data_IF_848049923320
#
_entry.id   IF_848049923320
#
_cell.length_a   1.000
_cell.length_b   1.000
_cell.length_c   1.000
_cell.angle_alpha   90.00
_cell.angle_beta   90.00
_cell.angle_gamma   90.00
#
_symmetry.space_group_name_H-M   'P 1'
#
loop_
_entity.id
_entity.type
_entity.pdbx_description
1 polymer ?
#
# COMPACT_ATOMS: atom_id res chain seq x y z
N UNK A 1 28.27 14.74 9.93
CA UNK A 1 27.10 14.26 11.19
C UNK A 1 27.45 13.93 12.81
N UNK A 2 28.35 13.04 12.45
CA UNK A 2 29.46 12.10 13.82
C UNK A 2 30.03 13.59 14.84
N UNK A 3 29.99 14.74 14.60
CA UNK A 3 30.85 15.73 15.00
C UNK A 3 29.64 16.17 16.04
N UNK A 4 28.59 16.45 15.55
CA UNK A 4 27.14 16.74 16.54
C UNK A 4 26.96 16.62 17.70
N UNK A 5 27.83 14.87 17.83
CA UNK A 5 27.11 13.80 19.16
C UNK A 5 28.14 14.30 19.92
N UNK A 6 29.31 14.36 19.82
CA UNK A 6 30.24 14.53 20.64
C UNK A 6 30.26 15.97 21.49
N UNK A 7 30.28 16.99 20.86
CA UNK A 7 29.84 18.43 20.85
C UNK A 7 28.72 18.15 22.45
N UNK A 8 27.73 18.14 21.82
CA UNK A 8 26.28 17.57 22.81
C UNK A 8 26.81 17.13 23.94
N UNK A 9 27.88 16.14 23.99
CA UNK A 9 27.95 15.08 25.21
C UNK A 9 28.98 15.84 26.45
N UNK A 10 30.02 16.68 25.42
CA UNK A 10 30.86 17.79 26.31
C UNK A 10 30.35 18.53 27.05
N UNK A 11 29.64 19.37 26.30
CA UNK A 11 28.87 20.65 27.10
C UNK A 11 28.26 20.37 28.11
N UNK A 12 27.82 19.78 28.88
CA UNK A 12 27.55 19.44 30.28
C UNK A 12 28.63 19.67 31.36
N UNK A 13 29.94 18.63 30.95
CA UNK A 13 30.65 18.36 31.33
C UNK A 13 31.46 20.05 31.68
N UNK A 14 31.74 20.56 30.22
CA UNK A 14 32.03 22.17 30.76
C UNK A 14 31.31 23.12 31.80
N UNK A 15 30.40 22.73 31.24
CA UNK A 15 29.19 23.77 32.42
C UNK A 15 29.19 23.40 33.68
N UNK A 16 29.39 21.75 33.99
CA UNK A 16 29.93 21.25 35.24
C UNK A 16 31.04 22.27 35.93
N UNK A 17 31.83 22.23 35.42
CA UNK A 17 33.34 22.55 35.77
C UNK A 17 33.46 24.07 36.09
N UNK A 18 32.71 24.60 35.27
CA UNK A 18 32.89 25.98 35.39
C UNK A 18 31.60 26.47 36.65
N UNK A 19 30.34 25.63 36.89
CA UNK A 19 30.33 25.93 37.98
C UNK A 19 30.35 25.87 39.53
N UNK A 20 31.37 24.67 39.19
CA UNK A 20 31.96 24.13 40.79
C UNK A 20 33.02 24.87 40.96
N UNK A 21 33.62 25.58 39.89
CA UNK A 21 34.79 26.74 39.77
C UNK A 21 34.43 28.20 40.61
N UNK A 22 33.17 28.53 39.97
CA UNK A 22 32.16 29.51 40.67
C UNK A 22 31.91 29.28 41.80
N UNK A 23 31.32 28.14 42.51
CA UNK A 23 30.99 28.23 43.78
C UNK A 23 32.32 27.84 44.81
N UNK A 24 33.30 27.57 44.33
CA UNK A 24 34.58 26.82 45.20
C UNK A 24 35.16 28.38 45.17
N UNK A 25 35.14 29.54 44.14
CA UNK A 25 35.79 30.80 44.45
C UNK A 25 34.65 31.83 45.39
N UNK A 26 33.17 31.47 45.46
CA UNK A 26 32.45 32.55 46.12
C UNK A 26 32.02 31.82 47.90
N UNK A 27 31.94 30.52 48.06
CA UNK A 27 31.46 29.82 49.09
C UNK A 27 32.27 29.53 50.30
N UNK A 28 33.62 28.50 50.08
CA UNK A 28 34.30 27.97 50.41
C UNK A 28 33.57 26.48 50.70
N UNK A 29 32.68 26.17 50.47
CA UNK A 29 31.99 24.53 50.94
C UNK A 29 31.31 24.37 50.16
N UNK A 30 31.19 23.13 49.34
CA UNK A 30 30.15 22.38 48.47
C UNK A 30 30.31 21.34 49.01
N UNK A 31 28.60 21.32 48.53
CA UNK A 31 27.98 19.92 49.45
C UNK A 31 27.96 19.44 47.72
N UNK A 32 28.16 17.67 47.72
CA UNK A 32 28.34 17.65 46.15
C UNK A 32 26.82 16.76 45.84
N UNK A 33 26.13 16.97 46.88
CA UNK A 33 24.35 16.75 46.37
C UNK A 33 23.63 17.83 45.33
N UNK A 34 24.60 18.99 45.85
CA UNK A 34 24.06 20.17 45.22
C UNK A 34 24.88 20.51 43.54
N UNK A 35 26.00 19.79 43.59
CA UNK A 35 26.61 20.19 42.45
C UNK A 35 25.96 18.64 41.34
N UNK A 36 25.72 17.56 41.66
CA UNK A 36 24.82 16.53 40.63
C UNK A 36 23.40 17.01 40.39
N UNK A 37 22.79 17.46 41.10
CA UNK A 37 21.52 18.25 41.21
C UNK A 37 21.48 18.87 39.74
N UNK A 38 22.14 19.99 39.74
CA UNK A 38 22.74 20.82 38.77
C UNK A 38 22.94 20.62 37.70
N UNK A 39 24.51 19.66 37.53
CA UNK A 39 24.20 19.23 36.74
C UNK A 39 23.19 18.19 35.90
N UNK A 40 22.28 17.15 36.83
CA UNK A 40 21.41 16.51 35.87
C UNK A 40 20.19 17.07 35.49
N UNK A 41 19.84 18.68 36.09
CA UNK A 41 19.13 19.36 35.37
C UNK A 41 19.35 20.25 33.65
N UNK A 42 20.75 20.53 34.25
CA UNK A 42 21.10 21.21 32.78
C UNK A 42 21.49 19.99 31.76
N UNK A 43 21.87 18.91 32.22
CA UNK A 43 22.43 17.49 31.03
C UNK A 43 20.84 17.55 30.45
N UNK A 44 19.62 16.87 31.14
CA UNK A 44 18.13 17.00 30.95
C UNK A 44 17.76 17.97 29.84
N UNK A 45 18.50 19.31 30.37
CA UNK A 45 17.39 20.08 29.21
C UNK A 45 18.52 20.23 27.86
N UNK A 46 19.74 20.27 28.10
CA UNK A 46 20.48 19.73 27.04
C UNK A 46 20.07 18.58 25.75
N UNK A 47 20.02 17.71 26.72
CA UNK A 47 19.45 16.66 25.90
C UNK A 47 18.02 16.58 25.54
N UNK A 48 16.94 17.42 25.87
CA UNK A 48 15.87 17.47 25.33
C UNK A 48 16.12 18.69 23.90
N UNK A 49 17.01 19.30 23.95
CA UNK A 49 17.19 20.33 22.99
C UNK A 49 17.37 19.51 21.78
N UNK A 50 18.60 18.24 22.34
CA UNK A 50 19.48 17.50 20.94
C UNK A 50 18.29 16.87 20.21
N UNK A 51 17.07 16.52 21.15
CA UNK A 51 16.58 15.00 20.98
C UNK A 51 15.63 16.07 19.64
N UNK A 52 14.97 17.19 20.43
CA UNK A 52 14.45 17.69 19.18
C UNK A 52 15.12 18.43 17.87
N UNK A 53 16.09 18.81 18.10
CA UNK A 53 16.93 19.47 16.86
C UNK A 53 17.52 18.29 15.96
N UNK A 54 17.98 17.15 16.69
CA UNK A 54 18.18 15.79 16.05
C UNK A 54 16.69 15.08 15.42
N UNK A 55 16.04 15.00 15.63
CA UNK A 55 14.89 14.94 15.31
C UNK A 55 14.08 15.32 14.56
N UNK A 56 14.35 17.31 13.99
CA UNK A 56 13.61 18.22 13.05
C UNK A 56 13.86 17.32 11.75
N UNK A 57 14.95 16.62 11.70
CA UNK A 57 15.64 16.44 9.85
C UNK A 57 14.00 14.95 9.64
N UNK A 58 13.80 14.35 10.89
CA UNK A 58 12.25 13.16 10.61
C UNK A 58 11.22 13.87 10.06
N UNK A 59 10.84 14.93 11.40
CA UNK A 59 9.41 15.38 10.88
C UNK A 59 9.22 16.25 9.32
N UNK A 60 10.51 17.22 9.21
CA UNK A 60 10.44 16.87 7.56
C UNK A 60 9.96 16.14 6.21
N UNK A 61 10.16 14.65 7.34
CA UNK A 61 9.84 13.76 5.85
C UNK A 61 8.59 13.01 6.33
N UNK A 62 7.79 13.33 7.75
CA UNK A 62 6.58 12.91 8.02
C UNK A 62 5.21 13.07 7.10
N UNK A 63 5.41 14.71 6.65
CA UNK A 63 4.23 14.79 5.61
C UNK A 63 4.35 13.80 4.41
N UNK A 64 5.18 14.34 3.75
CA UNK A 64 5.77 13.07 2.72
C UNK A 64 4.83 11.60 2.85
N UNK A 65 5.45 11.04 4.35
CA UNK A 65 4.69 9.63 4.48
C UNK A 65 3.22 9.60 4.69
N UNK A 66 2.36 10.66 5.29
CA UNK A 66 1.14 10.71 5.46
C UNK A 66 0.39 11.01 3.76
N UNK A 67 1.16 12.05 3.25
CA UNK A 67 0.62 12.25 1.73
C UNK A 67 0.73 10.85 1.29
N UNK A 68 1.67 10.18 0.79
CA UNK A 68 1.53 8.89 0.09
C UNK A 68 0.54 7.44 0.80
N UNK A 69 0.29 7.74 1.87
CA UNK A 69 -0.97 7.11 2.50
C UNK A 69 -2.17 7.55 2.13
N UNK A 70 -2.37 9.14 2.46
CA UNK A 70 -3.55 9.13 1.82
C UNK A 70 -3.64 9.45 0.50
N UNK A 71 -2.48 9.01 -0.51
CA UNK A 71 -3.02 9.04 -1.90
C UNK A 71 -3.31 7.65 -2.24
N UNK A 72 -2.98 6.36 -1.01
CA UNK A 72 -3.08 5.06 -1.45
C UNK A 72 -4.69 4.95 -1.04
N UNK A 73 -5.17 5.43 -0.31
CA UNK A 73 -6.36 5.40 0.96
C UNK A 73 -7.54 6.53 -0.06
N UNK A 74 -7.10 6.83 -1.10
CA UNK A 74 -7.93 7.59 -1.59
C UNK A 74 -8.05 7.10 -3.23
N UNK A 75 -7.49 6.09 -3.43
CA UNK A 75 -7.52 5.64 -5.00
C UNK A 75 -9.61 5.04 -4.73
N UNK A 76 -9.51 5.21 -6.28
CA UNK A 76 -11.21 4.49 -6.36
C UNK A 76 -11.07 2.88 -6.01
N UNK A 77 -12.08 2.62 -5.72
CA UNK A 77 -12.02 1.11 -5.42
C UNK A 77 -12.29 0.63 -6.99
N UNK A 78 -12.17 -1.44 -6.83
CA UNK A 78 -12.24 -1.52 -8.24
C UNK A 78 -13.43 -1.67 -8.78
N UNK A 79 -13.24 -1.62 -10.07
CA UNK A 79 -14.48 -1.80 -10.64
C UNK A 79 -15.65 -2.80 -10.46
N UNK A 80 -15.24 -3.78 -9.63
CA UNK A 80 -16.00 -5.26 -9.40
C UNK A 80 -17.64 -4.90 -9.10
N UNK A 81 -17.87 -3.48 -8.82
CA UNK A 81 -19.22 -3.21 -8.86
C UNK A 81 -20.06 -3.03 -10.09
N UNK A 82 -19.07 -2.56 -11.42
CA UNK A 82 -20.03 -2.64 -12.84
C UNK A 82 -20.44 -3.78 -12.95
N UNK A 83 -20.17 -4.92 -12.71
CA UNK A 83 -20.48 -6.16 -12.78
C UNK A 83 -21.85 -6.65 -12.33
N UNK A 84 -22.42 -6.87 -13.58
CA UNK A 84 -23.95 -6.79 -13.12
C UNK A 84 -23.92 -8.69 -13.19
N UNK A 85 -24.96 -9.22 -12.03
CA UNK A 85 -24.76 -10.51 -12.63
C UNK A 85 -26.31 -10.78 -13.16
N UNK A 86 -26.02 -11.39 -13.91
CA UNK A 86 -27.58 -11.97 -15.41
C UNK A 86 -28.70 -12.30 -14.30
N UNK A 87 -29.46 -11.22 -14.16
CA UNK A 87 -30.55 -11.71 -13.61
C UNK A 87 -31.56 -12.85 -13.87
N UNK A 88 -31.16 -13.95 -13.18
CA UNK A 88 -31.78 -15.03 -13.81
C UNK A 88 -31.02 -16.24 -14.45
N UNK A 89 -30.82 -17.07 -14.03
CA UNK A 89 -30.57 -18.50 -14.76
C UNK A 89 -31.47 -18.81 -15.98
N UNK A 90 -31.56 -18.09 -17.23
CA UNK A 90 -32.35 -17.89 -17.96
C UNK A 90 -31.69 -19.23 -19.33
N UNK A 91 -31.94 -20.40 -18.37
CA UNK A 91 -31.70 -21.17 -20.07
C UNK A 91 -31.07 -20.96 -21.36
N UNK A 92 -29.95 -20.84 -21.43
CA UNK A 92 -29.58 -20.28 -23.12
C UNK A 92 -28.95 -18.89 -22.62
N UNK A 93 -28.53 -17.86 -21.76
CA UNK A 93 -27.98 -16.70 -22.12
C UNK A 93 -26.52 -17.15 -21.60
N UNK A 94 -25.61 -15.93 -22.24
CA UNK A 94 -24.63 -16.14 -22.37
C UNK A 94 -23.58 -16.06 -21.22
N UNK A 95 -22.72 -16.34 -20.30
CA UNK A 95 -21.72 -16.66 -19.28
C UNK A 95 -21.18 -15.23 -19.06
N UNK A 96 -20.66 -14.50 -20.29
CA UNK A 96 -20.44 -13.30 -20.12
C UNK A 96 -20.79 -12.45 -21.05
N UNK A 97 -21.07 -10.84 -21.12
CA UNK A 97 -21.06 -10.21 -22.25
C UNK A 97 -20.32 -8.86 -21.83
N UNK A 98 -19.47 -8.28 -22.64
CA UNK A 98 -19.14 -6.88 -23.11
C UNK A 98 -19.43 -5.83 -23.74
N UNK A 99 -19.84 -4.95 -23.04
CA UNK A 99 -20.25 -4.01 -24.41
C UNK A 99 -19.72 -2.67 -24.16
N UNK A 100 -19.23 -2.07 -25.00
CA UNK A 100 -18.50 -0.69 -25.28
C UNK A 100 -16.84 -0.51 -24.79
N UNK A 101 -16.47 0.30 -23.80
CA UNK A 101 -14.83 0.55 -23.89
C UNK A 101 -14.56 0.29 -22.91
N UNK A 102 -13.11 0.17 -22.42
CA UNK A 102 -12.73 -0.57 -21.29
C UNK A 102 -11.70 0.18 -20.88
N UNK A 103 -10.92 0.86 -19.47
CA UNK A 103 -9.53 1.08 -19.62
C UNK A 103 -9.43 0.81 -17.96
N UNK A 104 -7.80 0.88 -17.78
CA UNK A 104 -7.17 0.58 -16.83
C UNK A 104 -7.57 1.64 -15.17
N UNK A 105 -7.71 2.60 -16.05
CA UNK A 105 -8.04 3.95 -15.21
C UNK A 105 -8.89 4.98 -15.15
N UNK A 106 -10.18 5.33 -14.25
CA UNK A 106 -11.01 5.97 -15.27
C UNK A 106 -11.10 6.98 -15.53
N UNK A 107 -11.29 7.54 -16.16
CA UNK A 107 -11.31 8.67 -17.19
C UNK A 107 -10.33 8.50 -18.28
N UNK A 108 -9.40 7.75 -18.67
CA UNK A 108 -8.73 7.67 -19.02
C UNK A 108 -8.93 6.73 -20.59
N UNK A 109 -7.73 7.06 -21.59
CA UNK A 109 -8.20 6.54 -22.79
C UNK A 109 -8.46 5.14 -22.44
N UNK A 110 -9.39 4.52 -22.86
CA UNK A 110 -9.65 2.99 -23.16
C UNK A 110 -8.48 2.24 -23.92
N UNK A 111 -8.01 0.92 -23.35
CA UNK A 111 -7.25 0.07 -24.12
C UNK A 111 -8.35 -1.00 -24.79
N UNK A 112 -9.69 -1.12 -24.18
CA UNK A 112 -10.42 -1.70 -25.56
C UNK A 112 -11.72 -0.78 -25.79
N UNK A 113 -11.63 -1.19 -27.37
CA UNK A 113 -12.57 -0.18 -27.63
C UNK A 113 -13.78 -0.64 -28.42
N UNK A 114 -15.15 -0.32 -28.29
CA UNK A 114 -16.09 -0.74 -28.83
C UNK A 114 -16.43 -1.86 -28.89
N UNK A 115 -16.46 -2.76 -27.82
CA UNK A 115 -16.32 -4.04 -27.39
C UNK A 115 -18.14 -4.48 -27.79
N UNK A 116 -18.30 -5.22 -28.55
CA UNK A 116 -19.84 -5.91 -28.17
C UNK A 116 -19.58 -7.24 -28.23
N UNK A 117 -19.67 -8.41 -27.89
CA UNK A 117 -19.64 -9.58 -27.47
C UNK A 117 -20.21 -10.44 -26.43
N UNK A 118 -20.61 -11.39 -26.81
CA UNK A 118 -21.22 -12.30 -25.91
C UNK A 118 -20.93 -13.84 -25.93
N UNK A 119 -20.17 -14.35 -24.57
CA UNK A 119 -19.15 -15.09 -24.18
C UNK A 119 -20.54 -16.47 -24.21
N UNK A 120 -20.85 -17.60 -25.29
CA UNK A 120 -21.80 -18.60 -25.08
C UNK A 120 -21.53 -19.46 -24.14
N UNK A 121 -22.39 -20.21 -23.16
CA UNK A 121 -22.13 -21.56 -22.47
C UNK A 121 -21.76 -22.43 -22.77
N UNK A 122 -21.11 -22.93 -22.30
CA UNK A 122 -20.20 -24.56 -22.94
C UNK A 122 -19.90 -24.65 -24.12
N UNK A 123 -19.45 -23.39 -24.21
CA UNK A 123 -18.28 -23.06 -25.38
C UNK A 123 -16.79 -22.89 -25.02
N UNK A 124 -15.85 -23.62 -25.92
CA UNK A 124 -14.64 -23.14 -25.74
C UNK A 124 -14.43 -22.06 -26.70
N UNK A 125 -13.94 -20.66 -26.17
CA UNK A 125 -13.33 -19.40 -26.95
C UNK A 125 -12.06 -19.20 -26.91
N UNK A 126 -11.82 -19.46 -28.03
CA UNK A 126 -10.03 -18.70 -27.94
C UNK A 126 -10.17 -17.38 -28.41
N UNK A 127 -9.22 -16.44 -27.73
CA UNK A 127 -8.61 -15.35 -28.18
C UNK A 127 -7.39 -14.96 -28.76
N UNK A 128 -7.17 -14.81 -29.91
CA UNK A 128 -6.16 -14.62 -30.70
C UNK A 128 -5.66 -13.15 -31.47
N UNK A 129 -4.97 -12.83 -31.76
CA UNK A 129 -4.02 -11.12 -31.92
C UNK A 129 -2.62 -11.31 -31.72
N UNK A 130 -2.21 -9.97 -31.95
CA UNK A 130 -0.92 -9.51 -32.21
C UNK A 130 -0.14 -9.20 -30.87
N UNK A 131 1.31 -9.32 -30.51
CA UNK A 131 1.24 -8.42 -29.31
C UNK A 131 0.23 -7.37 -29.14
N UNK A 132 0.67 -7.49 -27.50
CA UNK A 132 -0.32 -5.91 -26.99
C UNK A 132 -1.77 -5.34 -27.85
N UNK A 133 -2.54 -6.77 -28.50
CA UNK A 133 -3.39 -6.33 -29.20
C UNK A 133 -4.82 -5.89 -27.81
N UNK A 134 -4.48 -5.76 -26.62
CA UNK A 134 -5.37 -6.23 -25.82
C UNK A 134 -5.56 -7.63 -25.36
N UNK A 135 -5.06 -8.65 -25.21
CA UNK A 135 -5.98 -9.65 -25.37
C UNK A 135 -5.89 -10.22 -23.64
N UNK A 136 -5.11 -9.53 -22.84
CA UNK A 136 -4.67 -10.24 -21.48
C UNK A 136 -5.77 -8.57 -20.79
N UNK A 137 -5.83 -7.06 -21.24
CA UNK A 137 -6.55 -6.46 -21.12
C UNK A 137 -7.95 -7.16 -21.39
N UNK A 138 -8.30 -7.74 -22.06
CA UNK A 138 -9.93 -8.24 -22.69
C UNK A 138 -10.14 -9.28 -21.46
N UNK A 139 -9.42 -10.31 -20.75
CA UNK A 139 -9.66 -11.43 -19.40
C UNK A 139 -9.76 -10.93 -18.25
N UNK A 140 -8.99 -9.47 -18.16
CA UNK A 140 -9.16 -8.47 -17.21
C UNK A 140 -10.33 -8.01 -17.02
N UNK A 141 -10.83 -7.41 -18.34
CA UNK A 141 -12.08 -7.21 -18.46
C UNK A 141 -13.33 -8.00 -18.15
N UNK A 142 -13.42 -8.98 -18.54
CA UNK A 142 -14.18 -10.35 -18.51
C UNK A 142 -14.13 -10.68 -16.45
N UNK A 143 -13.47 -10.54 -15.97
CA UNK A 143 -13.12 -10.44 -15.05
C UNK A 143 -13.30 -9.54 -14.01
N UNK A 144 -13.99 -7.64 -14.56
CA UNK A 144 -14.24 -7.10 -13.98
C UNK A 144 -13.54 -5.87 -13.11
N UNK A 145 -11.94 -5.84 -13.71
CA UNK A 145 -10.81 -5.28 -13.13
C UNK A 145 -10.57 -4.28 -13.96
N UNK A 146 -11.35 -3.78 -15.59
CA UNK A 146 -11.09 -2.58 -16.43
C UNK A 146 -12.18 -1.71 -15.47
N UNK A 147 -12.03 -0.53 -15.61
CA UNK A 147 -13.13 0.64 -15.57
C UNK A 147 -14.09 0.33 -17.22
N UNK A 148 -15.08 0.68 -17.09
CA UNK A 148 -15.84 0.61 -17.91
C UNK A 148 -16.22 2.29 -18.49
N UNK A 149 -16.14 2.59 -19.75
CA UNK A 149 -16.54 3.90 -19.74
C UNK A 149 -17.88 4.32 -20.02
N UNK A 150 -18.29 5.72 -20.27
CA UNK A 150 -19.44 6.00 -20.05
C UNK A 150 -21.00 5.20 -21.28
N UNK A 151 -21.56 4.44 -20.95
CA UNK A 151 -22.44 3.44 -21.25
C UNK A 151 -22.23 2.27 -21.61
N UNK A 152 -20.55 1.73 -21.37
CA UNK A 152 -20.26 0.60 -21.38
C UNK A 152 -21.15 -0.15 -20.44
N UNK A 153 -21.29 -1.70 -20.54
CA UNK A 153 -21.49 -2.79 -19.72
C UNK A 153 -20.77 -4.13 -19.74
N UNK A 154 -20.64 -4.67 -18.37
CA UNK A 154 -20.37 -5.95 -18.31
C UNK A 154 -21.08 -6.77 -17.34
N UNK A 155 -21.38 -7.72 -17.54
CA UNK A 155 -22.85 -8.97 -17.31
C UNK A 155 -21.47 -10.37 -17.25
N UNK A 156 -21.79 -10.76 -15.89
CA UNK A 156 -21.21 -12.27 -15.86
C UNK A 156 -21.25 -12.12 -14.13
N UNK A 157 -20.48 -13.77 -14.21
CA UNK A 157 -20.48 -14.20 -12.75
C UNK A 157 -19.44 -13.16 -12.02
N UNK A 158 -19.90 -12.38 -10.78
CA UNK A 158 -18.87 -11.38 -9.78
C UNK A 158 -17.70 -12.61 -9.65
N UNK A 159 -16.48 -11.45 -9.75
CA UNK A 159 -14.71 -11.92 -9.26
C UNK A 159 -15.81 -12.34 -7.37
N UNK A 160 -15.04 -13.35 -6.94
CA UNK A 160 -15.13 -14.02 -5.72
C UNK A 160 -16.06 -14.80 -5.28
N UNK A 161 -16.70 -14.82 -6.16
CA UNK A 161 -17.99 -15.96 -6.06
C UNK A 161 -17.41 -17.79 -6.05
N UNK A 162 -16.60 -17.73 -6.38
CA UNK A 162 -16.19 -19.39 -7.31
C UNK A 162 -16.05 -19.58 -8.58
N UNK A 163 -17.00 -19.36 -8.65
CA UNK A 163 -17.69 -19.52 -10.33
C UNK A 163 -16.33 -19.12 -11.42
N UNK A 164 -15.30 -18.31 -11.28
CA UNK A 164 -14.29 -17.65 -12.28
C UNK A 164 -13.39 -18.23 -11.49
N UNK A 165 -12.51 -18.70 -12.59
CA UNK A 165 -10.61 -18.86 -11.81
C UNK A 165 -10.44 -18.51 -13.35
N UNK A 166 -9.17 -17.54 -13.06
CA UNK A 166 -8.39 -17.52 -13.80
C UNK A 166 -6.89 -17.75 -14.09
N UNK A 167 -6.25 -18.39 -14.71
CA UNK A 167 -4.91 -18.03 -14.75
C UNK A 167 -4.34 -17.16 -15.58
N UNK A 168 -3.60 -16.47 -14.83
CA UNK A 168 -2.62 -15.64 -15.01
C UNK A 168 -1.28 -15.74 -16.29
N UNK A 169 -0.77 -14.59 -16.75
CA UNK A 169 0.33 -15.12 -17.72
C UNK A 169 1.97 -15.61 -17.20
N UNK A 170 1.94 -15.09 -15.62
CA UNK A 170 2.69 -15.01 -14.93
C UNK A 170 2.12 -15.31 -13.67
N UNK A 171 2.43 -16.58 -13.06
CA UNK A 171 1.43 -17.12 -11.88
C UNK A 171 2.34 -16.27 -10.11
N UNK A 172 1.07 -16.28 -9.52
CA UNK A 172 1.15 -15.88 -8.50
C UNK A 172 1.70 -17.16 -7.48
N UNK A 173 2.77 -17.41 -6.78
CA UNK A 173 2.52 -18.55 -5.78
C UNK A 173 2.87 -17.99 -4.35
N UNK A 174 2.05 -18.43 -3.28
CA UNK A 174 2.20 -18.24 -1.77
C UNK A 174 3.27 -19.04 -1.43
N UNK A 175 3.66 -18.59 -0.31
CA UNK A 175 4.37 -19.34 0.97
C UNK A 175 3.68 -20.33 1.33
N UNK A 176 4.34 -21.61 1.01
CA UNK A 176 3.88 -23.17 1.54
C UNK A 176 4.05 -24.15 0.74
N UNK A 177 3.30 -24.84 1.01
CA UNK A 177 3.47 -26.26 0.10
C UNK A 177 3.35 -26.01 -0.95
N UNK A 178 3.07 -26.90 -2.01
CA UNK A 178 2.55 -27.29 -3.71
C UNK A 178 0.93 -27.51 -3.63
N UNK A 179 0.71 -28.49 -2.47
CA UNK A 179 -0.80 -28.42 -2.21
C UNK A 179 -1.23 -27.51 -1.75
N UNK A 180 -0.80 -26.54 -0.61
CA UNK A 180 -1.32 -25.05 -0.54
C UNK A 180 -1.86 -24.03 -1.33
N UNK A 181 -0.92 -24.21 -2.33
CA UNK A 181 -0.90 -23.40 -3.82
C UNK A 181 -1.90 -23.54 -4.47
N UNK A 182 -2.33 -25.09 -4.65
CA UNK A 182 -3.44 -25.79 -6.11
C UNK A 182 -4.66 -25.38 -4.84
N UNK A 183 -4.51 -25.95 -3.87
CA UNK A 183 -6.11 -26.32 -3.49
C UNK A 183 -6.37 -24.60 -2.72
N UNK A 184 -5.35 -23.54 -2.89
CA UNK A 184 -6.05 -22.40 -1.87
C UNK A 184 -6.41 -22.32 -0.67
N UNK A 185 -7.95 -22.26 -0.80
CA UNK A 185 -8.94 -21.94 0.40
C UNK A 185 -10.15 -23.20 0.08
N UNK A 186 -10.17 -24.18 -0.96
CA UNK A 186 -11.22 -25.41 -1.16
C UNK A 186 -10.93 -26.43 -0.15
N UNK A 187 -11.73 -26.93 -0.06
CA UNK A 187 -12.09 -28.42 0.71
C UNK A 187 -11.35 -29.63 0.21
N UNK A 188 -10.47 -30.19 0.27
CA UNK A 188 -9.86 -31.34 -0.94
C UNK A 188 -10.96 -32.19 -0.79
N UNK A 189 -12.15 -32.31 -1.46
CA UNK A 189 -13.11 -33.86 -1.44
C UNK A 189 -12.52 -35.00 -1.67
N UNK A 190 -12.16 -35.88 -0.67
CA UNK A 190 -11.59 -36.75 -1.11
C UNK A 190 -12.52 -38.06 -2.11
N UNK A 191 -11.73 -38.82 -2.83
CA UNK A 191 -12.22 -39.83 -3.58
C UNK A 191 -12.55 -40.97 -2.89
#
# INVERSE_FOLDING_TARGET
MALAGGIVNTVPWGMLLTTVFFILVTDGHISAHAIIVIHRIISCLLQAIAIMLGGFGKWITVPNSFERIRRFLSQPDPPTSFVRQPALQITGAPVAQLRGSFSFVVNQLPVLHDLDLALPRGQLVAVVGGVASGKSAFLQAVLGELFPAEGASIEGPKPGTGRVVYCSQTPWIFEGTLRENVVLNQALVPE
#
